data_IF_956513246592
#
_entry.id   IF_956513246592
#
_cell.length_a   1.000
_cell.length_b   1.000
_cell.length_c   1.000
_cell.angle_alpha   90.00
_cell.angle_beta   90.00
_cell.angle_gamma   90.00
#
_symmetry.space_group_name_H-M   'P 1'
#
loop_
_entity.id
_entity.type
_entity.pdbx_description
1 polymer ?
#
# COMPACT_ATOMS: atom_id res chain seq x y z
N UNK A 1 2.93 10.48 -8.93
CA UNK A 1 3.68 9.54 -7.70
C UNK A 1 3.37 8.43 -8.01
N UNK A 2 4.63 7.45 -7.63
CA UNK A 2 4.68 5.75 -7.19
C UNK A 2 4.17 5.70 -5.90
N UNK A 3 3.15 4.80 -5.52
CA UNK A 3 2.81 4.06 -4.13
C UNK A 3 3.59 2.59 -4.38
N UNK A 4 4.92 2.52 -2.87
CA UNK A 4 5.26 1.40 -2.81
C UNK A 4 4.52 0.71 -1.58
N UNK A 5 4.25 -0.89 -1.46
CA UNK A 5 4.15 -1.23 -0.04
C UNK A 5 4.86 -2.74 0.46
N UNK A 6 4.93 -3.08 1.11
CA UNK A 6 5.26 -4.36 2.11
C UNK A 6 4.08 -4.71 2.95
N UNK A 7 3.36 -5.77 2.93
CA UNK A 7 2.31 -5.81 3.24
C UNK A 7 2.41 -7.24 4.76
N UNK A 8 2.39 -6.70 5.83
CA UNK A 8 2.87 -7.98 6.87
C UNK A 8 1.97 -8.26 7.79
N UNK A 9 1.61 -9.18 8.51
CA UNK A 9 0.42 -9.74 9.53
C UNK A 9 0.55 -8.63 10.72
N UNK A 10 1.70 -8.18 11.13
CA UNK A 10 2.15 -6.83 12.27
C UNK A 10 2.24 -5.76 11.76
N UNK A 11 3.28 -5.61 10.58
CA UNK A 11 3.33 -4.25 10.26
C UNK A 11 3.00 -4.45 8.83
N UNK A 12 2.61 -2.89 8.39
CA UNK A 12 2.60 -2.69 6.62
C UNK A 12 3.61 -1.36 6.80
N UNK A 13 4.65 -1.33 5.67
CA UNK A 13 5.37 -0.64 5.03
C UNK A 13 4.42 0.52 3.83
N UNK A 14 4.95 1.49 3.61
CA UNK A 14 4.50 2.07 3.09
C UNK A 14 5.50 3.12 2.58
N UNK A 15 5.67 3.47 1.22
CA UNK A 15 6.40 4.30 0.76
C UNK A 15 6.20 4.61 -0.67
N UNK A 16 5.95 6.54 -0.63
CA UNK A 16 5.46 7.32 -1.85
C UNK A 16 6.75 7.67 -2.33
N UNK A 17 6.76 7.46 -4.10
CA UNK A 17 8.08 8.16 -4.48
C UNK A 17 7.53 8.83 -5.75
N UNK A 18 8.67 9.67 -5.96
CA UNK A 18 8.69 11.00 -7.49
C UNK A 18 9.27 10.19 -8.52
N UNK A 19 8.85 10.46 -9.13
CA UNK A 19 9.61 9.34 -10.85
C UNK A 19 10.56 10.96 -11.22
N UNK A 20 11.58 11.02 -10.80
CA UNK A 20 12.46 12.43 -11.01
C UNK A 20 13.74 12.00 -12.55
N UNK A 21 13.39 12.37 -13.60
CA UNK A 21 15.09 12.32 -14.51
C UNK A 21 15.02 10.26 -14.46
N UNK A 22 14.18 9.44 -14.12
CA UNK A 22 14.45 7.98 -14.15
C UNK A 22 14.60 7.30 -13.36
N UNK A 23 14.85 7.85 -12.20
CA UNK A 23 14.78 7.79 -10.97
C UNK A 23 13.67 7.70 -10.09
N UNK A 24 13.71 6.66 -9.16
CA UNK A 24 12.72 7.16 -8.00
C UNK A 24 12.99 7.89 -6.65
N UNK A 25 12.51 8.81 -7.04
CA UNK A 25 13.03 9.63 -5.31
C UNK A 25 12.16 9.47 -4.04
N UNK A 26 12.39 8.92 -2.75
CA UNK A 26 11.59 9.03 -1.80
C UNK A 26 11.14 10.32 -1.30
N UNK A 27 9.43 9.94 -1.83
CA UNK A 27 9.14 11.44 -0.50
C UNK A 27 8.47 11.25 0.87
N UNK A 28 7.98 10.38 1.39
CA UNK A 28 7.64 10.01 2.17
C UNK A 28 7.31 8.24 2.55
N UNK A 29 7.86 7.93 3.65
CA UNK A 29 7.21 6.88 4.18
C UNK A 29 6.59 6.59 5.74
N UNK A 30 6.11 5.00 5.50
CA UNK A 30 5.43 5.14 6.99
C UNK A 30 5.88 3.19 7.01
N UNK A 31 5.95 3.26 8.75
CA UNK A 31 5.31 1.87 8.73
C UNK A 31 4.30 2.06 9.76
N UNK A 32 3.04 1.20 9.48
CA UNK A 32 1.98 1.12 10.62
C UNK A 32 1.60 -0.04 11.15
N UNK A 33 1.04 -0.09 12.08
CA UNK A 33 0.58 -1.32 12.94
C UNK A 33 -0.51 -2.06 12.24
N UNK A 34 -0.53 -2.98 11.74
CA UNK A 34 -1.91 -3.51 10.32
C UNK A 34 -2.89 -3.94 11.24
N UNK A 35 -3.00 -4.21 12.39
CA UNK A 35 -3.98 -4.38 13.69
C UNK A 35 -4.57 -3.29 13.57
N UNK A 36 -4.55 -1.97 13.69
CA UNK A 36 -4.98 -0.81 13.91
C UNK A 36 -5.65 -0.18 12.59
N UNK A 37 -5.84 -0.94 11.68
CA UNK A 37 -6.50 -0.84 9.94
C UNK A 37 -7.57 -2.14 10.33
N UNK A 38 -9.30 -1.92 10.01
CA UNK A 38 -9.85 -3.16 9.40
C UNK A 38 -9.80 -3.81 8.01
N UNK A 39 -9.55 -2.68 7.22
CA UNK A 39 -9.18 -3.10 5.52
C UNK A 39 -7.85 -2.28 5.87
N UNK A 40 -7.19 -3.57 4.19
CA UNK A 40 -6.12 -2.56 3.64
C UNK A 40 -6.06 -0.99 3.39
N UNK A 41 -6.87 -0.82 2.66
CA UNK A 41 -7.52 0.52 2.30
C UNK A 41 -7.25 1.49 3.38
N UNK A 42 -7.66 1.10 4.52
CA UNK A 42 -7.75 2.50 5.38
C UNK A 42 -6.62 2.51 6.23
N UNK A 43 -5.46 1.77 5.60
CA UNK A 43 -3.79 1.85 6.22
C UNK A 43 -3.49 2.67 4.87
N UNK A 44 -3.43 2.57 3.23
CA UNK A 44 -3.29 3.23 2.37
C UNK A 44 -3.87 4.72 2.64
N UNK A 45 -5.07 4.80 2.55
CA UNK A 45 -5.62 5.92 2.66
C UNK A 45 -5.07 6.92 4.07
N UNK A 46 -4.74 5.88 5.14
CA UNK A 46 -3.99 7.13 6.63
C UNK A 46 -2.85 7.36 6.16
N UNK A 47 -2.28 6.82 5.40
CA UNK A 47 -0.68 7.50 4.64
C UNK A 47 -0.66 8.08 3.72
N UNK A 48 -1.68 8.36 3.14
CA UNK A 48 -1.67 8.95 1.60
C UNK A 48 -2.64 10.74 2.54
N UNK A 49 -3.27 10.54 3.34
CA UNK A 49 -3.64 11.95 4.02
C UNK A 49 -2.81 12.52 5.13
N UNK A 50 -1.48 12.10 4.77
CA UNK A 50 -0.65 12.51 5.82
C UNK A 50 0.07 13.70 5.23
N UNK A 51 -0.65 14.36 4.30
CA UNK A 51 0.06 15.89 3.27
C UNK A 51 -1.24 16.38 2.21
N UNK A 52 -0.36 16.54 1.48
CA UNK A 52 -1.54 16.97 0.09
C UNK A 52 -1.48 15.50 -0.22
N UNK A 53 -2.49 15.13 -0.52
CA UNK A 53 -3.26 13.32 -1.24
C UNK A 53 -2.57 13.74 -2.57
N UNK A 54 -1.62 12.90 -2.89
CA UNK A 54 -1.04 12.67 -4.16
C UNK A 54 -1.85 12.07 -5.18
N UNK A 55 -1.58 12.65 -6.62
CA UNK A 55 -2.17 11.26 -7.63
C UNK A 55 -1.46 10.67 -7.62
N UNK A 56 -1.62 9.26 -7.40
CA UNK A 56 -0.89 7.90 -7.64
C UNK A 56 -1.62 7.70 -8.93
N UNK A 57 -0.19 7.42 -9.27
CA UNK A 57 -0.44 6.66 -11.06
C UNK A 57 0.10 5.39 -11.31
N UNK A 58 0.77 4.62 -10.13
CA UNK A 58 1.08 3.18 -10.32
C UNK A 58 1.18 2.90 -8.81
N UNK A 59 1.11 1.93 -8.37
CA UNK A 59 1.11 1.29 -6.69
C UNK A 59 1.48 -0.33 -7.27
N UNK A 60 2.79 -0.53 -6.36
CA UNK A 60 2.80 -2.33 -6.17
C UNK A 60 3.08 -2.65 -4.57
N UNK A 61 2.14 -3.47 -4.51
CA UNK A 61 2.38 -3.97 -3.12
C UNK A 61 2.57 -5.31 -2.66
N UNK A 62 4.20 -5.74 -2.10
CA UNK A 62 4.55 -7.07 -1.69
C UNK A 62 3.78 -7.60 -0.69
N UNK A 63 3.17 -8.76 -0.92
CA UNK A 63 1.94 -9.28 0.03
C UNK A 63 2.48 -10.64 1.15
N UNK A 64 3.13 -10.81 2.56
CA UNK A 64 3.14 -12.17 2.99
C UNK A 64 2.03 -12.96 2.57
N UNK A 65 1.68 -13.75 1.62
CA UNK A 65 1.36 -14.93 1.26
C UNK A 65 0.99 -15.25 -0.61
N UNK A 66 0.07 -16.01 -0.73
CA UNK A 66 0.06 -16.29 -1.98
C UNK A 66 -0.99 -14.65 -2.64
N UNK A 67 -0.33 -14.96 -3.98
CA UNK A 67 -1.59 -13.61 -4.81
C UNK A 67 -1.97 -14.78 -6.19
N UNK A 68 -3.36 -14.65 -6.08
CA UNK A 68 -4.01 -15.53 -7.12
C UNK A 68 -4.98 -14.81 -7.64
N UNK A 69 -4.73 -14.82 -9.20
CA UNK A 69 -5.49 -13.15 -9.87
C UNK A 69 -5.93 -12.64 -9.81
N UNK A 70 -4.51 -11.80 -8.64
CA UNK A 70 -4.41 -10.78 -8.50
C UNK A 70 -5.12 -10.34 -7.25
N UNK A 71 -5.59 -11.16 -6.55
CA UNK A 71 -6.05 -11.32 -5.15
C UNK A 71 -5.32 -12.14 -4.22
N UNK A 72 -5.15 -11.40 -3.07
CA UNK A 72 -3.95 -11.87 -1.93
C UNK A 72 -5.27 -11.70 -0.53
N UNK A 73 -5.23 -13.20 0.18
CA UNK A 73 -6.19 -13.05 1.25
C UNK A 73 -5.05 -13.15 2.62
N UNK A 74 -4.77 -12.11 3.35
CA UNK A 74 -4.11 -12.22 4.58
C UNK A 74 -4.58 -13.08 5.38
N UNK A 75 -3.39 -14.28 6.18
CA UNK A 75 -3.73 -15.69 6.81
C UNK A 75 -3.91 -15.09 8.17
N UNK A 76 -3.54 -13.70 9.12
CA UNK A 76 -3.50 -13.04 10.27
C UNK A 76 -4.35 -12.35 10.58
N UNK A 77 -5.19 -11.55 9.43
CA UNK A 77 -5.51 -10.46 9.48
C UNK A 77 -6.88 -9.63 8.14
N UNK A 78 -8.33 -9.47 8.89
CA UNK A 78 -9.31 -9.86 7.91
C UNK A 78 -9.21 -8.84 6.33
N UNK A 79 -7.62 -8.61 5.56
CA UNK A 79 -7.78 -8.01 4.55
C UNK A 79 -7.65 -8.90 3.73
N UNK A 80 -8.51 -8.15 2.89
CA UNK A 80 -8.45 -8.96 1.38
C UNK A 80 -8.01 -8.54 0.58
N UNK A 81 -7.16 -8.04 -0.20
CA UNK A 81 -6.71 -7.17 -1.19
C UNK A 81 -6.90 -7.65 -2.91
N UNK A 82 -7.38 -6.66 -3.26
CA UNK A 82 -7.62 -7.16 -4.96
C UNK A 82 -6.96 -5.76 -5.42
N UNK A 83 -5.95 -6.12 -7.13
CA UNK A 83 -5.47 -5.16 -7.25
C UNK A 83 -6.83 -4.57 -7.95
N UNK A 84 -7.61 -4.96 -8.61
CA UNK A 84 -8.89 -4.24 -9.44
C UNK A 84 -9.49 -2.87 -8.82
N UNK A 85 -9.65 -3.80 -7.47
CA UNK A 85 -10.36 -2.77 -6.45
C UNK A 85 -9.33 -1.45 -5.88
N UNK A 86 -8.16 -1.76 -5.51
CA UNK A 86 -6.89 -0.79 -5.09
C UNK A 86 -6.95 0.39 -5.98
N UNK A 87 -6.57 -0.26 -7.96
CA UNK A 87 -6.44 0.75 -8.71
C UNK A 87 -7.85 1.99 -9.01
N UNK A 88 -8.82 1.36 -9.04
CA UNK A 88 -9.93 2.26 -9.00
C UNK A 88 -10.27 3.12 -7.91
N UNK A 89 -9.67 2.67 -6.65
CA UNK A 89 -10.01 3.63 -4.95
C UNK A 89 -9.22 5.10 -5.11
#
# INVERSE_FOLDING_TARGET
MILAGDVGGTKTALALFELRDGALVLEREATLPSREFPAFEDAVARFLDGGTRPAVEAACFGVAGPVVNGRSVTTNLPWQLDEATLAAS
#
